data_IF_976391194638
#
_entry.id   IF_976391194638
#
_cell.length_a   1.000
_cell.length_b   1.000
_cell.length_c   1.000
_cell.angle_alpha   90.00
_cell.angle_beta   90.00
_cell.angle_gamma   90.00
#
_symmetry.space_group_name_H-M   'P 1'
#
loop_
_entity.id
_entity.type
_entity.pdbx_description
1 polymer ?
#
# COMPACT_ATOMS: atom_id res chain seq x y z
N UNK A 1 9.81 7.75 10.03
CA UNK A 1 8.86 7.04 10.50
C UNK A 1 9.41 5.55 10.77
N UNK A 2 8.99 4.74 11.61
CA UNK A 2 9.23 3.46 12.00
C UNK A 2 8.65 2.55 12.38
N UNK A 3 9.00 0.78 12.62
CA UNK A 3 8.35 0.21 13.31
C UNK A 3 8.97 0.10 14.70
N UNK A 4 8.68 0.02 15.58
CA UNK A 4 8.77 0.02 17.03
C UNK A 4 8.23 -1.24 18.26
N UNK A 5 8.62 -1.66 18.67
CA UNK A 5 7.96 -2.43 19.74
C UNK A 5 7.01 -1.79 20.60
N UNK A 6 5.88 -2.42 20.63
CA UNK A 6 5.22 -1.50 21.82
C UNK A 6 4.49 -2.61 22.54
N UNK A 7 5.18 -2.55 24.16
CA UNK A 7 5.12 -3.16 24.90
C UNK A 7 3.33 -3.73 25.70
N UNK A 8 2.44 -2.99 25.65
CA UNK A 8 1.20 -2.94 26.13
C UNK A 8 0.38 -4.14 25.13
N UNK A 9 1.00 -3.70 23.95
CA UNK A 9 0.40 -4.12 22.67
C UNK A 9 0.99 -6.00 22.30
N UNK A 10 1.65 -5.91 22.95
CA UNK A 10 3.27 -6.56 22.81
C UNK A 10 3.33 -7.14 20.66
N UNK A 11 3.09 -5.91 20.52
CA UNK A 11 3.35 -6.23 18.91
C UNK A 11 3.75 -4.70 18.02
N UNK A 12 4.42 -4.77 16.96
CA UNK A 12 5.42 -4.12 15.82
C UNK A 12 4.42 -2.98 15.84
N UNK A 13 4.73 -1.68 16.46
CA UNK A 13 3.79 0.03 15.86
C UNK A 13 4.19 0.57 15.21
N UNK A 14 3.81 1.93 14.59
CA UNK A 14 4.54 2.75 14.52
C UNK A 14 5.10 4.04 15.24
N UNK A 15 5.95 4.42 14.79
CA UNK A 15 6.95 5.75 15.77
C UNK A 15 6.98 6.93 15.05
N UNK A 16 6.69 7.90 14.97
CA UNK A 16 7.32 9.31 14.40
C UNK A 16 7.89 10.09 15.17
N UNK A 17 8.76 10.80 14.72
CA UNK A 17 9.74 11.45 15.34
C UNK A 17 9.31 12.60 14.67
N UNK A 18 8.91 13.78 15.10
CA UNK A 18 8.33 14.99 14.91
C UNK A 18 9.07 16.36 16.25
N UNK A 19 9.74 16.90 15.37
CA UNK A 19 10.46 17.94 16.08
C UNK A 19 11.28 17.52 17.53
N UNK A 20 12.08 16.19 17.44
CA UNK A 20 12.72 15.88 18.12
C UNK A 20 12.10 14.65 19.36
N UNK A 21 10.29 14.88 19.21
CA UNK A 21 9.43 13.97 20.05
C UNK A 21 9.24 12.51 19.49
N UNK A 22 9.36 11.81 19.86
CA UNK A 22 8.94 10.28 19.34
C UNK A 22 7.46 10.44 19.79
N UNK A 23 6.26 10.13 18.49
CA UNK A 23 5.30 9.43 19.14
C UNK A 23 4.62 8.59 18.55
N UNK A 24 4.29 7.60 19.42
CA UNK A 24 3.28 6.10 18.65
C UNK A 24 2.35 7.13 18.04
N UNK A 25 2.02 6.03 16.43
CA UNK A 25 0.67 6.95 15.88
C UNK A 25 -0.47 6.01 15.57
N UNK A 26 -0.05 4.55 15.73
CA UNK A 26 -1.28 3.60 15.66
C UNK A 26 -1.25 2.72 16.63
N UNK A 27 -1.48 3.34 17.81
CA UNK A 27 -1.27 2.27 18.96
C UNK A 27 -3.04 1.42 18.56
N UNK A 28 -2.67 -0.08 18.67
CA UNK A 28 -3.74 -1.32 18.86
C UNK A 28 -4.08 -1.04 17.13
N UNK A 29 -3.32 -0.64 16.28
CA UNK A 29 -3.72 -1.07 15.18
C UNK A 29 -2.76 -1.95 14.23
N UNK A 30 -1.33 -2.39 14.85
CA UNK A 30 -0.70 -3.30 14.38
C UNK A 30 -0.20 -3.50 12.90
N UNK A 31 0.01 -2.06 12.61
CA UNK A 31 0.56 -2.14 11.14
C UNK A 31 1.33 -3.67 10.37
N UNK A 32 1.25 -3.68 9.44
CA UNK A 32 1.80 -5.06 8.21
C UNK A 32 2.72 -4.11 7.30
N UNK A 33 2.06 -3.04 6.90
CA UNK A 33 2.98 -2.12 5.64
C UNK A 33 2.34 -0.97 6.00
N UNK A 34 3.38 -0.03 5.89
CA UNK A 34 3.05 1.65 5.66
C UNK A 34 3.85 2.22 4.66
N UNK A 35 3.50 3.91 4.97
CA UNK A 35 3.73 4.43 3.86
C UNK A 35 3.83 6.36 4.44
N UNK A 36 4.74 6.60 4.13
CA UNK A 36 5.00 8.05 4.22
C UNK A 36 4.93 9.10 3.56
N UNK A 37 3.97 10.28 3.25
CA UNK A 37 4.73 11.63 2.43
C UNK A 37 3.85 12.56 3.56
N UNK A 38 5.37 13.49 3.30
CA UNK A 38 5.44 14.91 3.84
C UNK A 38 4.92 14.54 5.47
N UNK A 39 4.06 15.32 5.99
CA UNK A 39 3.11 14.59 6.86
C UNK A 39 1.99 14.08 7.14
N UNK A 40 1.60 13.24 6.21
CA UNK A 40 1.13 12.47 5.97
C UNK A 40 1.75 11.13 5.88
N UNK A 41 0.34 9.84 6.17
CA UNK A 41 1.10 8.52 6.66
C UNK A 41 0.11 7.57 6.53
N UNK A 42 0.15 6.72 5.47
CA UNK A 42 -0.57 5.06 5.81
C UNK A 42 0.18 4.04 5.97
N UNK A 43 -1.41 3.18 6.23
CA UNK A 43 -1.00 1.77 6.87
C UNK A 43 -1.84 0.85 6.36
N UNK A 44 -1.41 -0.25 6.37
CA UNK A 44 -2.56 -1.91 6.65
C UNK A 44 -1.83 -2.31 7.52
N UNK A 45 -3.05 -3.11 8.34
CA UNK A 45 -3.11 -4.11 9.22
C UNK A 45 -4.32 -4.59 8.24
N UNK A 46 -4.02 -5.83 9.74
CA UNK A 46 -4.82 -7.30 9.62
C UNK A 46 -5.33 -7.51 10.96
N UNK A 47 -6.40 -7.49 11.25
CA UNK A 47 -7.04 -7.32 12.98
C UNK A 47 -8.52 -8.08 12.87
N UNK A 48 -8.74 -8.54 13.97
CA UNK A 48 -10.45 -9.48 14.04
C UNK A 48 -10.67 -9.97 12.25
N UNK A 49 -9.76 -11.00 11.45
CA UNK A 49 -9.85 -11.55 10.23
C UNK A 49 -10.10 -10.53 9.35
N UNK A 50 -9.77 -9.33 9.57
CA UNK A 50 -10.15 -8.65 8.34
C UNK A 50 -9.01 -7.13 8.18
N UNK A 51 -8.09 -7.19 7.04
CA UNK A 51 -7.60 -6.29 6.39
C UNK A 51 -8.69 -5.04 6.02
N UNK A 52 -7.32 -3.93 6.48
CA UNK A 52 -7.47 -2.67 6.42
C UNK A 52 -6.46 -1.37 6.22
N UNK A 53 -6.79 -0.81 5.07
CA UNK A 53 -6.22 0.21 5.18
C UNK A 53 -6.76 1.98 5.62
N UNK A 54 -6.12 2.46 6.36
CA UNK A 54 -6.22 3.33 7.14
C UNK A 54 -4.93 4.51 6.75
N UNK A 55 -5.27 5.74 6.93
CA UNK A 55 -4.55 6.84 6.37
C UNK A 55 -4.80 8.49 7.67
N UNK A 56 -3.56 8.81 7.60
CA UNK A 56 -3.38 9.74 8.61
C UNK A 56 -3.08 11.23 7.07
N UNK A 57 -3.88 12.29 7.68
CA UNK A 57 -3.64 13.43 6.63
C UNK A 57 -4.28 14.96 7.69
N UNK A 58 -2.91 15.69 8.09
CA UNK A 58 -3.92 16.80 8.59
C UNK A 58 -3.90 16.29 10.12
N UNK A 59 -3.37 15.14 10.72
CA UNK A 59 -3.69 14.90 12.15
C UNK A 59 -4.89 14.04 12.39
N UNK A 60 -5.75 13.57 11.56
CA UNK A 60 -6.76 13.14 11.25
C UNK A 60 -6.68 11.36 10.61
N UNK A 61 -7.02 10.81 11.20
CA UNK A 61 -7.17 9.37 11.27
C UNK A 61 -8.21 9.17 10.49
N UNK A 62 -8.26 8.30 9.37
CA UNK A 62 -9.40 7.66 8.75
C UNK A 62 -9.17 6.17 7.96
N UNK A 63 -10.03 5.23 8.41
CA UNK A 63 -10.17 3.59 7.35
C UNK A 63 -10.26 4.40 5.73
N UNK A 64 -9.76 3.93 4.92
CA UNK A 64 -10.48 3.78 3.41
C UNK A 64 -10.76 2.81 2.96
N UNK A 65 -10.27 1.57 3.30
CA UNK A 65 -10.31 0.25 2.87
C UNK A 65 -10.39 -0.50 3.26
N UNK A 66 -11.40 -1.60 4.10
CA UNK A 66 -11.31 -3.24 4.24
C UNK A 66 -11.68 -4.21 3.35
N UNK A 67 -10.56 -5.55 3.58
CA UNK A 67 -11.17 -6.71 2.58
C UNK A 67 -11.20 -7.69 3.78
N UNK A 68 -11.65 -8.60 2.88
CA UNK A 68 -11.60 -10.15 4.01
C UNK A 68 -10.44 -10.29 4.02
N UNK A 69 -10.16 -11.78 5.21
CA UNK A 69 -9.27 -12.42 5.43
C UNK A 69 -8.26 -13.04 4.61
N UNK A 70 -8.74 -12.85 3.22
CA UNK A 70 -8.02 -14.45 2.22
C UNK A 70 -7.51 -13.24 1.29
N UNK A 71 -7.62 -11.68 1.35
CA UNK A 71 -7.44 -10.60 0.47
C UNK A 71 -6.46 -9.44 1.02
N UNK A 72 -5.07 -9.99 1.24
CA UNK A 72 -4.13 -9.08 2.24
C UNK A 72 -3.50 -7.37 1.27
N UNK A 73 -4.09 -7.08 1.94
CA UNK A 73 -3.85 -5.41 1.22
C UNK A 73 -2.06 -4.87 1.89
N UNK A 74 -1.13 -5.02 0.37
CA UNK A 74 -0.17 -5.63 0.74
C UNK A 74 0.52 -3.81 0.46
N UNK A 75 1.92 -3.78 0.73
CA UNK A 75 3.06 -2.72 -0.47
C UNK A 75 2.84 -1.79 -0.69
N UNK A 76 2.27 -0.95 0.52
CA UNK A 76 1.80 0.77 0.21
C UNK A 76 3.08 1.56 0.08
N UNK A 77 2.45 2.41 -0.78
CA UNK A 77 3.57 3.46 -1.87
C UNK A 77 2.62 4.85 -1.48
N UNK A 78 3.21 5.67 -1.75
CA UNK A 78 2.26 7.15 -0.99
C UNK A 78 3.04 8.26 -2.02
N UNK A 79 2.69 9.05 -2.71
CA UNK A 79 3.09 10.35 -2.96
C UNK A 79 2.00 11.45 -2.67
N UNK A 80 1.99 12.66 -2.81
CA UNK A 80 1.09 13.73 -2.48
C UNK A 80 -0.37 13.22 -3.39
N UNK A 81 -0.33 13.29 -3.98
CA UNK A 81 -1.58 13.29 -4.84
C UNK A 81 -2.32 11.38 -4.64
N UNK A 82 -1.24 10.50 -4.49
CA UNK A 82 -1.81 8.76 -4.83
C UNK A 82 -1.76 8.26 -3.55
N UNK A 83 -2.03 7.28 -2.85
CA UNK A 83 -1.70 6.10 -2.15
C UNK A 83 -2.03 4.94 -3.17
N UNK A 84 -1.53 4.09 -3.42
CA UNK A 84 -1.52 2.92 -3.90
C UNK A 84 -1.05 1.65 -3.11
N UNK A 85 -1.56 0.56 -3.40
CA UNK A 85 -0.87 -0.78 -2.64
C UNK A 85 -1.59 -1.66 -4.23
N UNK A 86 -1.23 -3.06 -3.33
CA UNK A 86 -1.89 -4.11 -4.53
C UNK A 86 -2.17 -5.13 -2.99
N UNK A 87 -3.04 -5.71 -3.65
CA UNK A 87 -4.08 -7.02 -2.97
C UNK A 87 -3.89 -8.40 -3.55
N UNK A 88 -4.71 -9.63 -3.39
CA UNK A 88 -4.26 -10.64 -4.04
C UNK A 88 -5.23 -10.60 -5.06
N UNK A 89 -6.04 -9.76 -5.41
CA UNK A 89 -7.32 -9.92 -6.19
C UNK A 89 -6.93 -8.62 -7.20
N UNK A 90 -6.58 -7.66 -6.76
CA UNK A 90 -6.18 -6.19 -7.58
C UNK A 90 -5.32 -5.39 -7.24
N UNK A 91 -5.13 -4.30 -8.47
CA UNK A 91 -4.61 -3.22 -8.07
C UNK A 91 -5.30 -1.98 -7.64
N UNK A 92 -4.96 -1.21 -6.59
CA UNK A 92 -5.69 -0.26 -6.45
C UNK A 92 -5.13 1.58 -6.24
N UNK A 93 -5.33 2.19 -6.66
CA UNK A 93 -5.21 3.25 -5.94
C UNK A 93 -6.37 4.41 -4.91
N UNK A 94 -5.95 5.54 -4.23
CA UNK A 94 -6.59 6.05 -3.42
C UNK A 94 -6.23 7.50 -4.15
N UNK A 95 -6.89 8.37 -4.63
CA UNK A 95 -6.38 9.48 -5.39
C UNK A 95 -6.76 10.56 -4.18
N UNK A 96 -5.66 10.93 -3.43
CA UNK A 96 -6.03 11.92 -2.46
C UNK A 96 -6.54 13.02 -2.67
N UNK A 97 -6.93 13.79 -3.87
CA UNK A 97 -7.16 14.86 -4.69
C UNK A 97 -8.14 14.80 -4.96
N UNK A 98 -8.78 13.67 -5.35
CA UNK A 98 -10.50 13.96 -5.79
C UNK A 98 -11.66 12.70 -4.69
N UNK A 99 -10.20 12.45 -3.45
CA UNK A 99 -11.22 11.78 -2.74
C UNK A 99 -11.20 10.46 -2.88
N UNK A 100 -11.26 9.71 -3.81
CA UNK A 100 -11.29 8.73 -4.77
C UNK A 100 -10.66 7.22 -4.51
N UNK A 101 -11.41 6.23 -4.49
CA UNK A 101 -11.00 4.74 -4.56
C UNK A 101 -10.86 4.59 -6.34
N UNK A 102 -10.00 4.11 -6.93
CA UNK A 102 -10.00 3.67 -8.73
C UNK A 102 -9.08 2.26 -8.59
N UNK A 103 -9.56 1.45 -9.27
CA UNK A 103 -8.94 0.19 -9.36
C UNK A 103 -8.28 0.37 -10.43
N UNK A 104 -6.91 0.03 -10.66
CA UNK A 104 -6.35 0.16 -11.53
C UNK A 104 -6.45 -1.15 -12.44
N UNK A 105 -6.46 -2.17 -11.96
CA UNK A 105 -6.33 -3.50 -13.14
C UNK A 105 -7.24 -4.51 -12.01
N UNK A 106 -7.80 -5.79 -12.19
CA UNK A 106 -8.39 -6.43 -11.80
C UNK A 106 -7.69 -7.66 -11.73
N UNK A 107 -6.31 -7.55 -11.59
CA UNK A 107 -5.28 -8.47 -11.55
C UNK A 107 -3.84 -7.96 -10.20
N UNK A 108 -3.39 -8.71 -9.66
CA UNK A 108 -2.47 -7.85 -8.70
C UNK A 108 -1.36 -7.68 -9.19
N UNK A 109 -0.71 -6.61 -9.07
CA UNK A 109 0.51 -6.19 -9.81
C UNK A 109 1.43 -6.91 -8.91
N UNK A 110 2.95 -6.92 -9.60
CA UNK A 110 4.17 -7.45 -9.20
C UNK A 110 4.79 -6.22 -8.15
N UNK A 111 4.60 -5.15 -8.90
CA UNK A 111 4.86 -4.15 -8.29
C UNK A 111 3.48 -2.88 -8.53
N UNK A 112 3.34 -2.27 -7.61
CA UNK A 112 2.99 -0.79 -7.67
C UNK A 112 3.43 0.32 -6.82
N UNK A 113 3.95 1.48 -7.68
CA UNK A 113 4.75 2.43 -6.70
C UNK A 113 4.24 4.03 -7.29
N UNK A 114 4.41 4.79 -6.65
CA UNK A 114 3.85 6.34 -6.88
C UNK A 114 4.82 7.30 -6.50
N UNK A 115 5.80 8.17 -6.94
CA UNK A 115 6.60 9.15 -6.67
C UNK A 115 5.85 10.29 -7.44
N UNK A 116 5.87 11.13 -6.57
CA UNK A 116 6.05 12.86 -7.12
C UNK A 116 4.54 12.66 -7.88
N UNK A 117 4.71 13.15 -9.12
CA UNK A 117 2.87 13.37 -10.26
C UNK A 117 3.83 11.81 -11.01
N UNK A 118 4.74 10.81 -10.83
CA UNK A 118 4.03 9.35 -11.28
C UNK A 118 3.92 8.37 -10.78
N UNK A 119 2.79 7.45 -11.39
CA UNK A 119 2.24 6.40 -10.94
C UNK A 119 2.14 5.55 -12.12
N UNK A 120 3.11 4.55 -10.94
CA UNK A 120 3.59 3.50 -11.68
C UNK A 120 3.23 1.73 -11.32
N UNK A 121 2.73 1.23 -12.38
CA UNK A 121 2.42 -0.61 -11.96
C UNK A 121 2.39 -1.51 -12.88
N UNK A 122 3.08 -2.74 -12.89
CA UNK A 122 3.52 -3.88 -13.83
C UNK A 122 2.07 -4.79 -13.26
N UNK A 123 1.62 -5.46 -14.46
CA UNK A 123 1.06 -6.52 -14.21
C UNK A 123 1.47 -7.96 -15.24
N UNK A 124 1.98 -8.89 -14.20
CA UNK A 124 2.54 -10.28 -14.79
C UNK A 124 1.85 -10.53 -15.97
N UNK A 125 2.18 -11.34 -17.40
CA UNK A 125 1.91 -11.81 -18.46
C UNK A 125 1.25 -13.13 -18.39
N UNK A 126 0.36 -13.23 -18.89
CA UNK A 126 -0.11 -14.96 -19.10
C UNK A 126 -0.67 -15.05 -17.76
N UNK A 127 -1.08 -16.79 -17.61
CA UNK A 127 -2.15 -17.53 -16.40
C UNK A 127 -0.89 -17.85 -15.22
N UNK A 128 -0.98 -17.86 -14.55
CA UNK A 128 -0.29 -18.50 -13.01
C UNK A 128 0.71 -19.36 -13.23
N UNK A 129 -0.05 -20.56 -14.09
CA UNK A 129 0.32 -21.70 -14.59
C UNK A 129 1.88 -21.65 -15.79
N UNK A 130 1.38 -20.93 -16.68
CA UNK A 130 2.52 -20.34 -17.51
C UNK A 130 3.15 -19.16 -16.90
N UNK A 131 3.15 -18.24 -15.89
CA UNK A 131 4.20 -17.71 -15.62
C UNK A 131 5.24 -18.66 -14.67
N UNK A 132 4.84 -19.94 -13.67
CA UNK A 132 5.65 -20.46 -13.12
C UNK A 132 6.72 -21.69 -13.98
N UNK A 133 5.76 -21.83 -15.01
CA UNK A 133 6.98 -22.54 -16.15
C UNK A 133 7.62 -21.91 -16.86
N UNK A 134 7.41 -20.54 -17.13
CA UNK A 134 7.81 -19.57 -17.78
C UNK A 134 9.40 -18.69 -16.59
N UNK A 135 9.17 -18.75 -15.27
CA UNK A 135 10.26 -18.66 -14.57
C UNK A 135 11.19 -19.78 -13.65
N UNK A 136 10.57 -21.35 -13.65
CA UNK A 136 11.38 -22.29 -13.63
C UNK A 136 12.68 -22.06 -15.49
N UNK A 137 11.81 -22.25 -16.00
CA UNK A 137 12.84 -22.30 -17.49
C UNK A 137 13.62 -21.23 -17.50
N UNK A 138 13.48 -19.99 -17.30
CA UNK A 138 14.21 -18.62 -17.77
C UNK A 138 14.90 -17.46 -16.35
N UNK A 139 13.92 -18.24 -15.66
CA UNK A 139 13.95 -17.17 -14.17
C UNK A 139 13.71 -15.58 -14.52
N UNK A 140 12.61 -15.42 -15.41
CA UNK A 140 12.30 -14.30 -15.57
C UNK A 140 10.70 -13.95 -15.81
N UNK A 141 9.87 -13.60 -15.29
CA UNK A 141 8.16 -13.26 -15.81
C UNK A 141 8.01 -11.75 -16.48
N UNK A 142 7.72 -11.88 -17.63
CA UNK A 142 7.37 -11.26 -18.47
C UNK A 142 6.37 -10.42 -18.00
N UNK A 143 6.30 -8.51 -17.97
CA UNK A 143 5.12 -8.05 -17.53
C UNK A 143 4.22 -6.67 -18.16
N UNK A 144 3.19 -6.79 -18.20
CA UNK A 144 2.87 -5.58 -18.50
C UNK A 144 2.89 -4.41 -18.18
N UNK A 145 3.81 -3.37 -18.45
CA UNK A 145 4.08 -2.03 -17.88
C UNK A 145 3.56 -0.66 -17.98
N UNK A 146 2.71 0.13 -17.37
CA UNK A 146 2.00 0.94 -17.08
C UNK A 146 2.65 2.20 -16.19
N UNK A 147 2.76 3.67 -17.18
CA UNK A 147 2.97 4.67 -16.64
C UNK A 147 1.99 5.55 -16.61
N UNK A 148 1.57 6.21 -15.81
CA UNK A 148 0.96 7.41 -15.88
C UNK A 148 1.64 8.79 -15.52
N UNK A 149 1.71 10.03 -15.52
CA UNK A 149 2.10 11.26 -15.29
C UNK A 149 0.85 12.13 -15.30
N UNK A 150 1.01 12.09 -13.57
CA UNK A 150 -0.54 12.55 -12.95
C UNK A 150 -0.92 14.13 -13.21
N UNK A 151 0.18 14.89 -13.74
CA UNK A 151 0.49 16.62 -14.18
C UNK A 151 -0.87 16.53 -15.53
N UNK A 152 -0.76 15.46 -16.27
CA UNK A 152 -1.23 15.15 -17.46
C UNK A 152 -2.60 15.30 -17.68
N UNK A 153 -2.97 14.53 -16.34
CA UNK A 153 -4.99 14.52 -16.41
C UNK A 153 -5.23 15.29 -14.81
#
# INVERSE_FOLDING_TARGET
MWVGYDSEEQDGELFWNRGKVTKQVTKGVHPKYFSVEGDSYAWSNHLNRQWTIGISENGEQKTLVKSGEADALQFLTMSQRILAWTSYEKTQVYDRKLEKLITLDQKPATTVTTKGHYLYWAIPSGTPEQQQQIAKDSGIVAADMYLVDLDKI
#
